data_IF_324842849573
#
_entry.id   IF_324842849573
#
_cell.length_a   1.000
_cell.length_b   1.000
_cell.length_c   1.000
_cell.angle_alpha   90.00
_cell.angle_beta   90.00
_cell.angle_gamma   90.00
#
_symmetry.space_group_name_H-M   'P 1'
#
loop_
_entity.id
_entity.type
_entity.pdbx_description
1 polymer ?
#
# COMPACT_ATOMS: atom_id res chain seq x y z
N UNK A 1 35.24 32.70 -49.09
CA UNK A 1 35.18 33.90 -48.36
C UNK A 1 34.50 33.49 -47.27
N UNK A 2 35.20 32.94 -46.44
CA UNK A 2 34.82 32.25 -44.96
C UNK A 2 33.09 31.40 -44.74
N UNK A 3 33.28 29.90 -44.48
CA UNK A 3 32.54 29.38 -43.70
C UNK A 3 32.82 29.53 -42.33
N UNK A 4 31.52 29.74 -41.63
CA UNK A 4 31.04 29.87 -40.32
C UNK A 4 30.81 28.81 -39.54
N UNK A 5 32.09 28.35 -38.98
CA UNK A 5 32.10 26.47 -37.98
C UNK A 5 31.22 27.06 -36.52
N UNK A 6 30.30 26.01 -36.34
CA UNK A 6 30.28 25.18 -35.43
C UNK A 6 30.99 25.56 -33.78
N UNK A 7 31.01 26.31 -32.78
CA UNK A 7 31.84 25.55 -31.74
C UNK A 7 30.72 25.38 -30.59
N UNK A 8 30.82 24.27 -30.23
CA UNK A 8 30.47 23.06 -28.62
C UNK A 8 31.43 24.06 -27.71
N UNK A 9 31.05 24.82 -27.12
CA UNK A 9 32.00 25.22 -26.10
C UNK A 9 32.20 23.77 -25.16
N UNK A 10 33.33 23.71 -25.23
CA UNK A 10 34.39 22.84 -24.51
C UNK A 10 34.92 23.73 -22.86
N UNK A 11 34.11 23.66 -21.98
CA UNK A 11 34.74 23.76 -20.72
C UNK A 11 35.89 23.15 -20.50
N UNK A 12 36.90 23.67 -20.81
CA UNK A 12 38.31 23.94 -20.28
C UNK A 12 38.51 24.08 -18.64
N UNK A 13 38.92 22.61 -18.20
CA UNK A 13 38.91 22.68 -16.55
C UNK A 13 40.75 23.64 -16.48
N UNK A 14 40.89 25.08 -16.62
CA UNK A 14 42.09 25.43 -16.96
C UNK A 14 41.61 26.97 -16.33
N UNK A 15 40.70 26.93 -14.77
CA UNK A 15 40.89 28.12 -13.71
C UNK A 15 41.19 26.90 -12.57
N UNK A 16 41.46 26.07 -12.09
CA UNK A 16 41.25 25.38 -10.95
C UNK A 16 43.05 25.35 -10.08
N UNK A 17 43.89 25.80 -10.69
CA UNK A 17 45.28 25.59 -10.29
C UNK A 17 46.09 26.84 -9.68
N UNK A 18 44.97 27.95 -9.50
CA UNK A 18 45.93 28.61 -8.75
C UNK A 18 44.99 29.50 -7.46
N UNK A 19 44.74 28.54 -6.81
CA UNK A 19 44.31 29.10 -5.25
C UNK A 19 44.52 27.98 -4.54
N UNK A 20 45.48 26.98 -4.48
CA UNK A 20 46.09 25.88 -3.33
C UNK A 20 46.95 26.90 -1.96
N UNK A 21 47.64 28.49 -2.08
CA UNK A 21 48.87 28.56 -1.70
C UNK A 21 48.51 29.64 -0.31
N UNK A 22 47.19 30.21 -0.30
CA UNK A 22 47.36 30.40 1.37
C UNK A 22 46.09 29.64 2.05
N UNK A 23 45.98 29.22 2.78
CA UNK A 23 45.44 28.14 3.37
C UNK A 23 44.16 28.75 3.83
N UNK A 24 42.71 28.54 3.10
CA UNK A 24 41.78 29.14 3.53
C UNK A 24 40.05 28.31 3.52
N UNK A 25 40.55 27.48 2.62
CA UNK A 25 39.71 25.88 2.58
C UNK A 25 40.03 25.01 2.41
N UNK A 26 39.27 23.56 3.15
CA UNK A 26 39.20 22.81 2.29
C UNK A 26 38.66 22.35 1.32
N UNK A 27 38.86 20.92 0.70
CA UNK A 27 38.00 20.24 -0.20
C UNK A 27 36.48 19.97 0.21
N UNK A 28 36.82 19.66 1.33
CA UNK A 28 35.25 19.53 2.27
C UNK A 28 34.64 20.40 2.68
N UNK A 29 35.21 21.32 3.20
CA UNK A 29 34.38 23.28 2.64
C UNK A 29 33.81 23.95 1.73
N UNK A 30 34.94 23.86 1.03
CA UNK A 30 34.70 24.22 -0.59
C UNK A 30 33.53 23.17 -1.34
N UNK A 31 33.11 21.81 -1.13
CA UNK A 31 32.01 20.81 -1.54
C UNK A 31 31.17 21.42 -0.34
N UNK A 32 31.09 21.87 0.53
CA UNK A 32 30.23 22.10 1.59
C UNK A 32 29.29 23.78 1.31
N UNK A 33 30.54 24.37 0.85
CA UNK A 33 30.03 25.81 0.33
C UNK A 33 29.11 26.17 -0.93
N UNK A 34 30.13 25.09 -2.24
CA UNK A 34 28.82 24.40 -2.92
C UNK A 34 27.74 24.05 -2.94
N UNK A 35 27.73 23.35 -1.68
CA UNK A 35 26.78 22.34 -1.69
C UNK A 35 25.28 23.10 -1.07
N UNK A 36 26.07 24.01 -0.19
CA UNK A 36 24.87 25.22 0.67
C UNK A 36 24.38 26.12 -0.33
N UNK A 37 25.35 26.76 -1.34
CA UNK A 37 25.06 27.19 -2.48
C UNK A 37 23.95 27.09 -3.71
N UNK A 38 24.13 25.35 -3.90
CA UNK A 38 23.15 24.92 -5.20
C UNK A 38 21.69 24.50 -4.19
N UNK A 39 21.45 24.33 -3.29
CA UNK A 39 20.67 23.87 -2.41
C UNK A 39 19.91 25.39 -2.29
N UNK A 40 20.51 26.17 -2.35
CA UNK A 40 19.45 28.16 -2.01
C UNK A 40 19.40 28.67 -3.53
N UNK A 41 19.62 28.31 -4.41
CA UNK A 41 19.42 29.44 -5.85
C UNK A 41 18.77 28.64 -6.86
N UNK A 42 18.56 27.23 -6.71
CA UNK A 42 17.91 26.67 -7.85
C UNK A 42 15.89 26.27 -7.26
N UNK A 43 15.60 26.25 -6.01
CA UNK A 43 14.45 26.26 -5.02
C UNK A 43 13.53 27.09 -4.86
N UNK A 44 14.39 28.29 -5.09
CA UNK A 44 13.80 29.91 -4.66
C UNK A 44 13.19 30.64 -5.95
N UNK A 45 13.80 29.69 -7.14
CA UNK A 45 13.96 30.84 -8.22
C UNK A 45 12.09 30.58 -8.76
N UNK A 46 11.62 31.74 -8.66
CA UNK A 46 10.39 32.43 -9.26
C UNK A 46 10.49 32.96 -10.34
N UNK A 47 10.24 32.43 -11.55
CA UNK A 47 10.75 33.16 -12.85
C UNK A 47 9.68 33.65 -13.64
N UNK A 48 8.54 33.63 -13.23
CA UNK A 48 7.25 34.93 -13.42
C UNK A 48 6.71 35.79 -12.44
N UNK A 49 7.22 35.63 -11.01
CA UNK A 49 6.78 36.67 -10.20
C UNK A 49 5.19 36.15 -9.58
N UNK A 50 4.97 35.22 -10.00
CA UNK A 50 3.23 35.07 -9.36
C UNK A 50 3.60 34.48 -7.72
N UNK A 51 4.42 33.91 -7.57
CA UNK A 51 4.58 33.36 -6.18
C UNK A 51 4.73 31.90 -5.85
N UNK A 52 4.49 31.40 -6.66
CA UNK A 52 5.59 29.66 -6.84
C UNK A 52 6.77 29.88 -7.77
N UNK A 53 7.38 28.39 -6.80
CA UNK A 53 8.76 28.56 -7.44
C UNK A 53 9.06 27.55 -8.80
N UNK A 54 10.06 27.84 -9.29
CA UNK A 54 10.00 27.04 -10.59
C UNK A 54 9.91 25.40 -10.50
N UNK A 55 10.32 25.29 -8.89
CA UNK A 55 10.11 23.72 -8.58
C UNK A 55 9.26 23.36 -8.46
N UNK A 56 8.01 24.13 -7.90
CA UNK A 56 6.97 23.73 -7.26
C UNK A 56 6.46 23.86 -8.87
N UNK A 57 6.42 24.44 -9.61
CA UNK A 57 5.92 25.00 -10.87
C UNK A 57 5.84 23.52 -12.14
N UNK A 58 7.08 22.77 -11.66
CA UNK A 58 8.01 21.74 -12.30
C UNK A 58 6.60 20.70 -12.99
N UNK A 59 6.16 20.77 -14.24
CA UNK A 59 5.24 19.74 -14.53
C UNK A 59 3.48 19.58 -13.77
N UNK A 60 3.53 20.83 -13.61
CA UNK A 60 1.92 21.38 -13.08
C UNK A 60 1.76 22.64 -13.77
N UNK A 61 2.54 24.02 -13.70
CA UNK A 61 2.15 25.25 -14.60
C UNK A 61 3.33 25.38 -15.24
N UNK A 62 3.40 26.98 -15.36
CA UNK A 62 4.30 27.09 -16.46
C UNK A 62 5.09 28.10 -15.67
N UNK A 63 6.70 28.02 -15.98
CA UNK A 63 7.55 28.18 -15.18
C UNK A 63 7.82 30.11 -15.88
N UNK A 64 7.01 30.49 -16.72
CA UNK A 64 7.09 31.73 -17.08
C UNK A 64 6.20 32.72 -17.63
N UNK A 65 5.22 32.30 -17.27
CA UNK A 65 3.50 32.56 -17.38
C UNK A 65 2.60 32.32 -16.29
N UNK A 66 2.92 33.40 -15.45
CA UNK A 66 2.16 33.60 -14.11
C UNK A 66 0.31 33.42 -14.01
N UNK A 67 0.11 32.71 -15.14
CA UNK A 67 -1.33 32.38 -15.27
C UNK A 67 -1.17 31.03 -16.74
N UNK A 68 -1.07 30.27 -16.27
CA UNK A 68 -1.20 29.30 -17.12
C UNK A 68 -2.50 28.52 -18.08
N UNK A 69 -3.45 28.89 -17.13
CA UNK A 69 -4.57 28.59 -18.20
C UNK A 69 -5.27 29.57 -18.93
N UNK A 70 -4.69 30.85 -18.66
CA UNK A 70 -5.60 31.91 -18.97
C UNK A 70 -6.67 32.38 -18.78
N UNK A 71 -7.24 32.19 -16.91
CA UNK A 71 -8.20 32.15 -16.52
C UNK A 71 -8.46 33.49 -15.90
N UNK A 72 -7.66 34.14 -15.26
CA UNK A 72 -7.21 35.08 -14.40
C UNK A 72 -7.03 35.18 -13.15
N UNK A 73 -6.57 34.26 -12.93
CA UNK A 73 -6.18 33.83 -11.61
C UNK A 73 -5.09 33.04 -11.51
N UNK A 74 -3.71 34.08 -10.86
CA UNK A 74 -2.67 33.53 -10.85
C UNK A 74 -2.08 32.27 -10.85
N UNK A 75 -0.93 31.52 -11.36
CA UNK A 75 -0.99 29.70 -10.49
C UNK A 75 -0.84 29.90 -9.44
N UNK A 76 0.15 30.49 -8.68
CA UNK A 76 0.48 30.34 -6.73
C UNK A 76 -1.32 30.77 -6.36
N UNK A 77 -2.35 31.51 -6.73
CA UNK A 77 -3.25 31.45 -6.22
C UNK A 77 -4.52 30.60 -6.70
N UNK A 78 -4.48 29.35 -7.21
CA UNK A 78 -4.95 28.30 -8.00
C UNK A 78 -4.91 27.25 -6.63
N UNK A 79 -6.30 26.05 -6.81
CA UNK A 79 -5.87 25.18 -5.84
C UNK A 79 -6.10 23.84 -7.12
N UNK A 80 -5.13 23.39 -7.00
CA UNK A 80 -4.78 22.69 -8.76
C UNK A 80 -5.40 21.13 -8.43
N UNK A 81 -5.51 21.07 -7.42
CA UNK A 81 -5.69 19.84 -6.77
C UNK A 81 -7.38 19.50 -6.54
N UNK A 82 -7.52 20.49 -5.44
CA UNK A 82 -8.90 21.41 -5.21
C UNK A 82 -9.18 20.32 -3.93
N UNK A 83 -8.22 20.35 -3.39
CA UNK A 83 -8.68 20.12 -1.67
C UNK A 83 -8.92 21.27 -0.72
N UNK A 84 -8.56 22.53 -1.45
CA UNK A 84 -8.65 23.65 -1.06
C UNK A 84 -7.75 24.48 -0.21
N UNK A 85 -6.57 24.20 -0.67
CA UNK A 85 -5.50 25.07 -0.27
C UNK A 85 -4.87 25.60 -1.43
N UNK A 86 -4.27 26.73 -1.30
CA UNK A 86 -3.97 27.19 -3.05
C UNK A 86 -2.56 26.84 -3.19
N UNK A 87 -2.19 26.90 -4.23
CA UNK A 87 -0.73 26.35 -4.63
C UNK A 87 0.37 26.65 -3.86
N UNK A 88 0.17 28.27 -3.59
CA UNK A 88 1.22 28.61 -2.98
C UNK A 88 1.04 28.58 -1.08
N UNK A 89 0.20 28.29 -0.83
CA UNK A 89 -0.05 27.47 0.66
C UNK A 89 0.37 26.46 0.80
N UNK A 90 0.39 25.74 -0.21
CA UNK A 90 0.85 24.58 -0.71
C UNK A 90 2.39 24.27 -0.46
N UNK A 91 2.89 24.99 -1.07
CA UNK A 91 4.06 25.47 -1.31
C UNK A 91 4.83 25.63 -0.20
N UNK A 92 4.13 26.85 0.36
CA UNK A 92 4.54 26.65 2.57
C UNK A 92 4.30 25.46 3.33
N UNK A 93 3.55 25.01 2.76
CA UNK A 93 3.66 23.99 4.28
C UNK A 93 4.35 22.54 3.71
N UNK A 94 5.18 22.53 1.80
CA UNK A 94 5.50 21.71 1.81
C UNK A 94 4.75 20.14 1.58
N UNK A 95 3.51 20.61 1.00
CA UNK A 95 2.55 20.04 1.13
C UNK A 95 2.75 19.47 -0.95
N UNK A 96 1.94 18.80 -1.95
CA UNK A 96 2.10 18.36 -3.22
C UNK A 96 0.84 18.82 -3.68
N UNK A 97 1.19 20.07 -4.87
CA UNK A 97 0.38 21.15 -5.76
C UNK A 97 -0.69 20.07 -6.57
N UNK A 98 -0.14 18.37 -6.44
CA UNK A 98 -0.66 17.73 -7.60
C UNK A 98 -1.56 16.30 -6.73
N UNK A 99 -1.87 16.64 -5.85
CA UNK A 99 -2.25 15.55 -4.05
C UNK A 99 -3.03 16.21 -3.32
N UNK A 100 -4.22 15.49 -2.87
CA UNK A 100 -4.39 16.22 -2.05
C UNK A 100 -4.28 15.40 -0.76
N UNK A 101 -3.91 14.85 -0.42
CA UNK A 101 -3.20 13.62 0.52
C UNK A 101 -2.01 14.01 -0.12
N UNK A 102 -0.70 14.39 0.39
CA UNK A 102 0.57 14.54 -0.08
C UNK A 102 1.54 13.54 0.65
N UNK A 103 1.01 13.12 1.50
CA UNK A 103 1.88 11.59 2.43
C UNK A 103 1.30 10.52 2.11
N UNK A 104 0.25 10.41 1.58
CA UNK A 104 -0.78 9.26 1.18
C UNK A 104 -1.02 8.72 2.47
N UNK A 105 -1.65 8.84 3.66
CA UNK A 105 -2.16 8.78 4.38
C UNK A 105 -3.39 8.20 4.37
N UNK A 106 -4.45 8.59 3.89
CA UNK A 106 -5.54 8.99 3.54
C UNK A 106 -6.53 9.86 4.25
N UNK A 107 -5.84 11.32 4.71
CA UNK A 107 -6.21 12.21 4.96
C UNK A 107 -6.11 13.31 3.63
N UNK A 108 -7.09 14.24 3.52
CA UNK A 108 -6.66 15.61 2.38
C UNK A 108 -5.80 16.27 3.34
N UNK A 109 -5.10 17.54 2.70
CA UNK A 109 -3.92 17.89 3.83
C UNK A 109 -4.58 19.39 4.54
N UNK A 110 -5.48 19.95 3.82
CA UNK A 110 -6.37 21.04 4.04
C UNK A 110 -6.88 20.59 5.98
N UNK A 111 -7.62 19.20 5.56
CA UNK A 111 -8.29 18.53 6.57
C UNK A 111 -7.66 17.97 7.97
N UNK A 112 -6.63 17.39 7.22
CA UNK A 112 -5.09 17.37 8.85
C UNK A 112 -5.16 19.19 9.26
N UNK A 113 -4.68 19.96 8.55
CA UNK A 113 -4.28 21.14 9.74
C UNK A 113 -5.44 21.68 10.23
N UNK A 114 -6.78 21.83 9.78
CA UNK A 114 -8.22 22.99 9.95
C UNK A 114 -8.71 21.35 11.39
N UNK A 115 -8.69 20.30 10.85
CA UNK A 115 -9.35 19.65 11.86
C UNK A 115 -8.39 18.83 12.80
N UNK A 116 -7.60 17.98 12.30
CA UNK A 116 -6.61 16.86 13.32
C UNK A 116 -5.30 17.76 13.75
N UNK A 117 -4.67 18.76 13.23
CA UNK A 117 -3.52 19.64 13.85
C UNK A 117 -2.48 18.30 13.57
N UNK A 118 -2.55 18.07 12.28
CA UNK A 118 -1.36 16.90 11.77
C UNK A 118 -0.16 17.83 10.88
N UNK A 119 -0.11 16.78 10.08
CA UNK A 119 1.28 17.23 9.32
C UNK A 119 1.40 17.04 8.02
N UNK A 120 0.46 17.40 7.11
CA UNK A 120 0.06 16.83 6.26
C UNK A 120 1.28 16.64 5.19
N UNK A 121 2.45 16.27 5.52
CA UNK A 121 3.59 16.17 4.64
C UNK A 121 4.41 15.14 5.38
N UNK A 122 3.93 14.59 6.46
CA UNK A 122 4.19 13.44 7.67
C UNK A 122 2.95 12.46 7.96
N UNK A 123 3.29 11.26 7.21
CA UNK A 123 2.09 10.37 7.20
C UNK A 123 2.19 9.95 8.80
N UNK A 124 2.73 9.73 9.72
CA UNK A 124 2.47 9.42 10.88
C UNK A 124 3.12 10.79 11.79
N UNK A 125 2.39 11.39 12.44
CA UNK A 125 2.67 12.58 12.96
C UNK A 125 3.46 12.42 14.31
N UNK A 126 3.48 12.30 15.27
CA UNK A 126 4.02 11.67 16.33
C UNK A 126 4.76 10.71 16.40
N UNK A 127 5.14 9.66 15.53
CA UNK A 127 5.88 8.72 15.15
C UNK A 127 6.18 7.73 15.56
N UNK A 128 4.71 6.82 16.32
CA UNK A 128 4.52 6.10 17.14
C UNK A 128 4.19 4.63 16.14
N UNK A 129 4.52 4.52 15.02
CA UNK A 129 4.31 3.77 13.89
C UNK A 129 2.92 3.56 13.36
N UNK A 130 1.72 4.37 13.79
CA UNK A 130 0.49 4.32 13.10
C UNK A 130 0.69 5.65 12.55
N UNK A 131 -0.44 5.72 11.13
CA UNK A 131 -0.30 6.74 10.15
C UNK A 131 -1.50 7.23 10.63
N UNK A 132 -1.73 8.62 11.09
CA UNK A 132 -2.79 9.54 11.14
C UNK A 132 -4.07 9.24 10.76
N UNK A 133 -3.82 9.12 9.62
CA UNK A 133 -5.05 8.53 8.95
C UNK A 133 -5.79 7.39 9.15
N UNK A 134 -5.41 6.13 9.58
CA UNK A 134 -5.29 4.96 10.30
C UNK A 134 -6.10 5.35 11.94
N UNK A 135 -5.20 5.93 12.14
CA UNK A 135 -6.13 6.42 14.50
C UNK A 135 -7.41 7.00 14.18
N UNK A 136 -7.02 8.02 13.24
CA UNK A 136 -8.10 9.03 13.19
C UNK A 136 -9.65 7.82 12.53
N UNK A 137 -9.51 7.21 11.12
CA UNK A 137 -10.35 6.42 10.80
C UNK A 137 -10.91 5.10 11.43
N UNK A 138 -10.42 4.55 12.10
CA UNK A 138 -10.33 3.15 12.21
C UNK A 138 -10.41 2.61 14.10
N UNK A 139 -8.90 3.14 14.27
CA UNK A 139 -8.28 3.24 15.85
C UNK A 139 -9.56 3.81 16.79
N UNK A 140 -9.60 5.27 16.70
CA UNK A 140 -10.04 6.44 17.16
C UNK A 140 -9.10 7.08 18.38
N UNK A 141 -8.05 6.76 18.05
CA UNK A 141 -6.73 6.80 18.71
C UNK A 141 -6.59 8.62 17.91
N UNK A 142 -5.35 9.52 19.32
CA UNK A 142 -5.23 10.60 18.87
C UNK A 142 -3.49 10.58 18.68
N UNK A 143 -3.37 10.99 16.86
CA UNK A 143 -2.59 11.15 16.06
C UNK A 143 -1.37 12.18 16.57
N UNK A 144 -1.46 12.63 17.48
CA UNK A 144 -0.51 13.66 18.36
C UNK A 144 -0.54 12.78 19.60
N UNK A 145 -0.18 11.87 19.99
CA UNK A 145 -0.19 10.78 21.11
C UNK A 145 0.36 9.20 21.08
N UNK A 146 1.41 9.69 21.21
CA UNK A 146 2.61 8.03 20.61
C UNK A 146 2.18 7.01 22.20
N UNK A 147 1.34 7.14 22.89
CA UNK A 147 1.26 6.49 24.04
C UNK A 147 -0.12 6.87 24.51
N UNK A 148 -1.32 6.67 24.13
CA UNK A 148 -2.76 6.96 24.77
C UNK A 148 -2.68 6.59 26.24
N UNK A 149 -2.11 4.74 26.48
CA UNK A 149 -2.36 4.73 27.84
C UNK A 149 -1.41 4.83 28.60
N UNK A 150 -0.60 5.46 28.19
CA UNK A 150 0.72 5.76 29.26
C UNK A 150 1.43 4.67 29.83
N UNK A 151 1.37 3.56 29.14
CA UNK A 151 1.89 2.47 29.60
C UNK A 151 3.97 2.24 29.42
N UNK A 152 4.57 3.07 28.38
CA UNK A 152 5.56 3.25 27.95
C UNK A 152 6.06 2.33 26.46
N UNK A 153 4.69 1.99 26.25
CA UNK A 153 4.66 1.05 24.60
C UNK A 153 3.83 2.42 23.43
N UNK A 154 4.30 2.19 22.62
CA UNK A 154 3.75 3.06 21.53
C UNK A 154 2.60 2.52 21.51
N UNK A 155 1.76 3.13 20.73
CA UNK A 155 0.38 2.52 20.51
C UNK A 155 0.26 2.05 19.46
N UNK A 156 1.54 2.29 17.40
CA UNK A 156 2.02 1.58 16.95
C UNK A 156 2.58 0.39 17.19
N UNK A 157 3.40 -0.28 18.57
CA UNK A 157 3.90 -1.50 18.86
C UNK A 157 2.46 -2.33 19.69
N UNK A 158 1.34 -1.77 19.59
CA UNK A 158 0.12 -2.61 20.30
C UNK A 158 -0.61 -3.24 19.56
N UNK A 159 -1.28 -4.38 19.73
CA UNK A 159 -2.26 -5.14 19.15
C UNK A 159 -3.48 -4.20 18.81
N UNK A 160 -3.78 -4.57 17.49
CA UNK A 160 -4.43 -3.43 17.07
C UNK A 160 -5.64 -4.66 15.85
N UNK A 161 -7.16 -4.19 15.83
CA UNK A 161 -8.03 -5.40 15.80
C UNK A 161 -9.09 -4.38 15.05
N UNK A 162 -8.84 -5.13 13.43
CA UNK A 162 -9.57 -4.51 12.36
C UNK A 162 -10.76 -5.24 12.16
N UNK A 163 -12.16 -4.82 11.79
CA UNK A 163 -13.10 -5.54 11.52
C UNK A 163 -13.53 -4.62 10.26
N UNK A 164 -13.86 -6.24 9.22
CA UNK A 164 -14.54 -5.74 8.47
C UNK A 164 -15.91 -6.19 7.50
N UNK A 165 -16.45 -5.54 7.15
CA UNK A 165 -17.97 -6.13 7.26
C UNK A 165 -18.31 -7.56 5.86
N UNK A 166 -19.74 -7.89 5.86
CA UNK A 166 -19.55 -8.70 5.05
C UNK A 166 -19.25 -8.37 3.46
N UNK A 167 -18.38 -9.05 2.96
CA UNK A 167 -18.34 -9.02 1.03
C UNK A 167 -19.09 -9.22 0.28
N UNK A 168 -19.09 -8.91 -0.96
CA UNK A 168 -19.56 -10.07 -2.07
C UNK A 168 -20.18 -11.00 -1.68
N UNK A 169 -18.82 -12.23 -1.10
CA UNK A 169 -18.97 -13.40 -1.04
C UNK A 169 -19.94 -13.86 0.06
N UNK A 170 -19.72 -12.90 1.06
CA UNK A 170 -20.48 -12.99 2.29
C UNK A 170 -19.59 -13.47 3.46
N UNK A 171 -18.19 -13.17 3.04
CA UNK A 171 -16.94 -13.30 4.20
C UNK A 171 -16.93 -11.87 4.39
N UNK A 172 -16.93 -12.09 6.00
CA UNK A 172 -16.34 -11.00 6.96
C UNK A 172 -15.12 -11.49 7.96
N UNK A 173 -14.89 -10.69 9.24
CA UNK A 173 -14.00 -11.29 9.80
C UNK A 173 -13.37 -9.98 10.60
N UNK A 174 -12.33 -10.41 11.30
CA UNK A 174 -12.03 -9.50 11.66
C UNK A 174 -9.39 -9.65 11.49
N UNK A 175 -9.33 -8.78 11.36
CA UNK A 175 -7.62 -8.81 11.56
C UNK A 175 -6.76 -8.38 12.34
N UNK A 176 -6.23 -8.97 13.00
CA UNK A 176 -5.47 -8.29 14.03
C UNK A 176 -3.77 -8.33 13.59
N UNK A 177 -3.19 -7.23 14.31
CA UNK A 177 -1.97 -6.71 13.64
C UNK A 177 -1.23 -5.83 14.48
N UNK A 178 -0.24 -5.66 14.52
CA UNK A 178 1.16 -4.26 14.94
C UNK A 178 0.99 -3.32 14.06
N UNK A 179 1.12 -1.98 14.27
CA UNK A 179 1.32 -0.51 13.32
C UNK A 179 0.36 -0.80 12.37
N UNK A 180 0.42 -0.37 11.41
CA UNK A 180 -0.46 0.00 10.29
C UNK A 180 -1.01 -1.85 9.50
N UNK A 181 -2.31 -1.98 10.16
CA UNK A 181 -3.00 -3.20 9.42
C UNK A 181 -3.67 -3.02 8.32
N UNK A 182 -3.39 -3.56 7.00
CA UNK A 182 -4.19 -3.43 5.68
C UNK A 182 -5.49 -3.15 6.07
N UNK A 183 -6.21 -1.90 5.56
CA UNK A 183 -7.83 -1.77 5.75
C UNK A 183 -8.59 -2.60 5.09
N UNK A 184 -8.08 -3.07 3.85
CA UNK A 184 -8.81 -3.81 2.41
C UNK A 184 -8.44 -5.05 2.24
N UNK A 185 -8.89 -6.32 2.63
CA UNK A 185 -9.44 -7.59 2.40
C UNK A 185 -9.86 -7.43 0.79
N UNK A 186 -9.03 -7.39 -0.12
CA UNK A 186 -9.45 -7.73 -1.37
C UNK A 186 -9.57 -9.45 -1.66
N UNK A 187 -11.09 -9.73 -1.26
CA UNK A 187 -11.81 -11.07 -1.44
C UNK A 187 -11.94 -11.48 -2.97
N UNK A 188 -11.08 -11.98 -3.54
CA UNK A 188 -11.92 -11.87 -5.21
C UNK A 188 -11.61 -13.74 -5.71
N UNK A 189 -12.22 -13.48 -6.12
CA UNK A 189 -12.00 -15.25 -7.37
C UNK A 189 -11.06 -15.45 -7.71
N UNK A 190 -10.01 -16.29 -8.05
CA UNK A 190 -8.56 -16.33 -8.18
C UNK A 190 -8.84 -17.67 -8.36
N UNK A 191 -8.77 -17.84 -10.12
CA UNK A 191 -9.01 -19.52 -10.42
C UNK A 191 -7.98 -20.41 -9.88
N UNK A 192 -7.79 -21.39 -9.28
CA UNK A 192 -6.88 -22.34 -8.89
C UNK A 192 -7.05 -22.88 -10.27
N UNK A 193 -6.30 -23.79 -10.96
CA UNK A 193 -6.34 -24.65 -11.78
C UNK A 193 -6.77 -25.57 -11.83
N UNK A 194 -6.37 -25.89 -10.11
CA UNK A 194 -6.61 -27.52 -9.71
C UNK A 194 -8.23 -27.37 -8.91
N UNK A 195 -8.55 -26.22 -8.44
CA UNK A 195 -10.29 -25.66 -8.34
C UNK A 195 -11.08 -25.47 -9.35
N UNK A 196 -10.46 -25.15 -10.28
CA UNK A 196 -11.56 -24.30 -11.38
C UNK A 196 -12.27 -25.54 -12.06
N UNK A 197 -11.81 -27.24 -12.21
CA UNK A 197 -12.46 -28.08 -12.36
C UNK A 197 -13.92 -28.43 -11.42
N UNK A 198 -13.59 -27.82 -10.00
CA UNK A 198 -14.27 -28.62 -8.98
C UNK A 198 -15.66 -26.97 -8.71
N UNK A 199 -16.85 -27.31 -9.13
CA UNK A 199 -18.09 -26.44 -9.36
C UNK A 199 -18.71 -25.65 -8.27
N UNK A 200 -17.98 -26.73 -7.26
CA UNK A 200 -18.67 -26.30 -5.62
C UNK A 200 -17.87 -25.29 -4.99
N UNK A 201 -16.69 -24.98 -5.59
CA UNK A 201 -15.40 -24.50 -4.82
C UNK A 201 -15.75 -23.08 -4.79
N UNK A 202 -15.47 -21.95 -3.35
CA UNK A 202 -15.42 -20.93 -3.40
C UNK A 202 -13.82 -20.89 -3.33
N UNK A 203 -13.17 -19.86 -4.40
CA UNK A 203 -12.10 -19.55 -4.02
C UNK A 203 -11.78 -17.98 -4.09
N UNK A 204 -11.19 -17.77 -3.25
CA UNK A 204 -10.81 -16.21 -2.58
C UNK A 204 -9.31 -15.77 -3.06
N UNK A 205 -8.51 -14.79 -2.48
CA UNK A 205 -7.49 -14.58 -2.37
C UNK A 205 -7.47 -13.23 -0.87
N UNK A 206 -6.52 -12.83 -0.51
CA UNK A 206 -6.25 -12.07 0.75
C UNK A 206 -5.09 -11.28 0.50
N UNK A 207 -5.19 -10.27 0.32
CA UNK A 207 -3.43 -9.24 -0.25
C UNK A 207 -3.46 -8.96 0.93
N UNK A 208 -2.43 -9.71 1.63
CA UNK A 208 -1.29 -9.45 2.64
C UNK A 208 -0.49 -9.64 2.46
N UNK A 209 1.00 -8.65 2.77
CA UNK A 209 2.26 -9.04 2.54
C UNK A 209 2.91 -9.20 3.98
N UNK A 210 1.91 -8.90 5.17
CA UNK A 210 2.65 -9.18 6.30
C UNK A 210 2.46 -10.32 6.89
N UNK A 211 3.01 -11.47 6.73
CA UNK A 211 3.05 -12.84 7.26
C UNK A 211 2.82 -12.55 8.79
N UNK A 212 2.69 -11.69 9.84
CA UNK A 212 2.17 -12.09 11.50
C UNK A 212 0.79 -11.30 11.32
N UNK A 213 0.03 -11.21 10.32
CA UNK A 213 -1.23 -10.55 10.54
C UNK A 213 -2.28 -11.83 10.51
N UNK A 214 -2.80 -11.45 12.03
CA UNK A 214 -3.68 -13.15 12.13
C UNK A 214 -5.30 -12.35 11.75
N UNK A 215 -5.64 -12.98 10.78
CA UNK A 215 -7.14 -13.33 10.31
C UNK A 215 -8.19 -14.23 10.64
N UNK A 216 -9.00 -14.22 11.20
CA UNK A 216 -10.60 -14.19 12.21
C UNK A 216 -11.19 -14.25 11.27
N UNK A 217 -12.03 -15.72 10.65
CA UNK A 217 -12.90 -15.13 9.30
C UNK A 217 -14.23 -16.00 9.79
N UNK A 218 -15.26 -15.67 9.29
CA UNK A 218 -16.37 -16.59 9.27
C UNK A 218 -16.77 -16.39 7.97
N UNK A 219 -16.74 -17.72 7.13
CA UNK A 219 -16.62 -18.11 5.73
C UNK A 219 -18.26 -19.00 5.55
N UNK A 220 -18.97 -17.87 4.53
CA UNK A 220 -20.43 -19.01 4.67
C UNK A 220 -20.26 -19.91 3.69
N UNK A 221 -20.71 -21.08 4.36
CA UNK A 221 -20.85 -22.07 3.32
C UNK A 221 -22.44 -22.37 2.43
N UNK A 222 -22.45 -23.26 1.19
CA UNK A 222 -23.39 -23.39 0.63
C UNK A 222 -24.69 -24.60 1.24
N UNK A 223 -25.93 -24.12 1.59
CA UNK A 223 -26.78 -24.88 2.03
C UNK A 223 -27.40 -26.44 1.00
N UNK A 224 -26.45 -26.62 0.03
CA UNK A 224 -26.96 -27.88 -0.65
C UNK A 224 -26.16 -29.22 -0.40
N UNK A 225 -25.28 -29.16 0.86
CA UNK A 225 -24.44 -30.68 1.06
C UNK A 225 -24.46 -31.02 3.06
N UNK A 226 -24.29 -31.61 3.68
CA UNK A 226 -24.29 -32.09 4.86
C UNK A 226 -22.98 -30.56 5.34
N UNK A 227 -23.20 -29.62 6.18
CA UNK A 227 -21.81 -28.46 6.01
C UNK A 227 -20.86 -29.01 6.95
N UNK A 228 -20.90 -29.93 7.87
CA UNK A 228 -19.80 -30.71 8.15
C UNK A 228 -18.53 -31.13 7.56
N UNK A 229 -18.66 -31.28 6.37
CA UNK A 229 -17.77 -31.61 5.47
C UNK A 229 -16.88 -30.81 4.17
N UNK A 230 -17.21 -29.60 4.50
CA UNK A 230 -16.48 -28.31 4.52
C UNK A 230 -14.73 -28.02 4.71
N UNK A 231 -13.78 -28.19 3.90
CA UNK A 231 -12.42 -27.14 4.20
C UNK A 231 -11.86 -26.75 3.78
N UNK A 232 -11.13 -25.30 4.36
CA UNK A 232 -10.73 -24.43 3.97
C UNK A 232 -9.37 -24.76 3.61
N UNK A 233 -8.55 -24.55 2.82
CA UNK A 233 -7.43 -24.63 2.33
C UNK A 233 -6.48 -23.86 2.07
N UNK A 234 -5.08 -23.41 2.31
CA UNK A 234 -4.38 -22.18 1.71
C UNK A 234 -3.58 -22.99 0.75
N UNK A 235 -3.69 -22.23 -0.60
CA UNK A 235 -2.75 -22.65 -1.37
C UNK A 235 -1.00 -22.57 -1.32
N UNK A 236 -0.17 -23.36 -1.15
CA UNK A 236 1.04 -23.30 -0.98
C UNK A 236 1.46 -23.29 -2.55
N UNK A 237 2.24 -21.98 -2.72
CA UNK A 237 2.74 -21.52 -4.24
C UNK A 237 4.08 -22.53 -4.09
N UNK A 238 4.66 -23.31 -3.18
CA UNK A 238 6.26 -23.39 -3.40
C UNK A 238 6.44 -24.97 -3.95
N UNK A 239 5.14 -25.57 -2.87
CA UNK A 239 4.86 -26.96 -3.07
C UNK A 239 3.28 -27.10 -4.41
N UNK A 240 3.21 -26.16 -5.17
CA UNK A 240 1.98 -26.32 -6.18
C UNK A 240 0.94 -27.37 -5.35
N UNK A 241 0.69 -26.55 -4.09
CA UNK A 241 -0.30 -27.83 -3.27
C UNK A 241 -1.66 -27.18 -2.70
N UNK A 242 -2.61 -27.62 -2.40
CA UNK A 242 -3.49 -27.62 -0.99
C UNK A 242 -3.16 -27.65 -0.05
N UNK A 243 -3.32 -26.90 1.01
CA UNK A 243 -2.92 -27.19 2.85
C UNK A 243 -3.89 -26.76 3.66
N UNK A 244 -4.87 -27.69 4.17
CA UNK A 244 -5.64 -27.40 4.87
C UNK A 244 -5.39 -26.60 5.98
N UNK A 245 -6.51 -25.58 6.60
CA UNK A 245 -5.84 -24.91 7.87
C UNK A 245 -6.64 -25.87 8.86
N UNK A 246 -5.48 -26.04 9.59
CA UNK A 246 -6.08 -26.82 10.83
C UNK A 246 -6.89 -26.31 11.78
N UNK A 247 -7.08 -25.04 12.32
CA UNK A 247 -7.69 -24.55 13.00
C UNK A 247 -9.43 -23.86 12.34
N UNK A 248 -10.34 -24.76 11.95
CA UNK A 248 -11.48 -24.77 11.52
C UNK A 248 -12.47 -25.06 12.25
N UNK A 249 -13.29 -24.58 12.22
CA UNK A 249 -14.71 -24.90 13.14
C UNK A 249 -15.63 -24.47 12.36
N UNK A 250 -16.85 -25.58 11.58
CA UNK A 250 -17.91 -25.17 11.52
C UNK A 250 -19.36 -24.82 12.36
N UNK A 251 -19.73 -23.72 12.37
CA UNK A 251 -21.21 -22.71 13.20
C UNK A 251 -22.20 -23.34 12.10
N UNK A 252 -22.71 -24.11 13.16
CA UNK A 252 -24.75 -24.15 12.85
C UNK A 252 -25.26 -22.98 12.82
N UNK A 253 -24.82 -22.16 13.81
CA UNK A 253 -25.77 -21.00 13.90
C UNK A 253 -25.77 -19.73 12.73
N UNK A 254 -24.52 -20.07 12.23
CA UNK A 254 -24.24 -18.71 11.33
C UNK A 254 -24.10 -19.54 9.64
N UNK A 255 -24.04 -21.18 9.55
CA UNK A 255 -23.69 -22.18 8.28
C UNK A 255 -22.52 -21.23 7.80
N UNK A 256 -21.20 -21.19 8.53
CA UNK A 256 -20.14 -20.84 7.95
C UNK A 256 -18.94 -21.60 8.60
N UNK A 257 -18.06 -21.90 8.40
CA UNK A 257 -16.50 -21.83 8.99
C UNK A 257 -16.07 -20.98 9.30
N UNK A 258 -15.78 -20.77 10.60
CA UNK A 258 -14.93 -20.03 11.69
C UNK A 258 -13.40 -20.39 11.22
N UNK A 259 -12.57 -19.23 11.01
CA UNK A 259 -11.55 -19.82 11.26
C UNK A 259 -10.14 -19.25 11.78
N UNK A 260 -9.23 -19.30 11.81
CA UNK A 260 -7.99 -18.46 11.87
C UNK A 260 -6.85 -19.19 11.37
N UNK A 261 -6.16 -18.10 11.15
CA UNK A 261 -4.64 -17.98 10.34
C UNK A 261 -3.83 -17.00 10.25
N UNK A 262 -2.54 -17.41 10.19
CA UNK A 262 -1.58 -16.06 10.10
C UNK A 262 -1.42 -15.92 8.40
N UNK A 263 -1.27 -14.55 7.79
CA UNK A 263 -0.92 -14.17 6.71
C UNK A 263 -1.79 -13.96 5.59
N UNK A 264 -1.86 -13.36 4.58
CA UNK A 264 -2.46 -13.65 3.29
C UNK A 264 -1.97 -14.40 2.51
N UNK A 265 -2.92 -15.04 1.07
CA UNK A 265 -2.86 -15.75 -0.22
C UNK A 265 -4.17 -16.68 -0.57
N UNK A 266 -3.96 -17.19 -1.63
CA UNK A 266 -4.89 -18.05 -1.85
C UNK A 266 -5.56 -19.14 -1.30
N UNK A 267 -6.84 -18.82 -1.03
CA UNK A 267 -7.64 -20.14 -0.15
C UNK A 267 -8.87 -20.49 -1.13
N UNK A 268 -8.81 -21.51 -0.48
CA UNK A 268 -10.09 -22.86 -1.59
C UNK A 268 -11.22 -23.10 -0.18
N UNK A 269 -12.25 -22.68 -0.12
CA UNK A 269 -12.98 -23.74 0.56
C UNK A 269 -13.86 -24.94 -0.34
N UNK A 270 -13.64 -25.82 0.22
CA UNK A 270 -14.36 -27.31 -0.61
C UNK A 270 -15.25 -27.99 0.03
N UNK A 271 -15.75 -29.01 -0.62
CA UNK A 271 -16.20 -30.37 0.38
C UNK A 271 -15.05 -31.19 0.21
N UNK A 272 -15.39 -32.02 1.79
CA UNK A 272 -13.59 -33.15 1.77
C UNK A 272 -14.11 -34.15 0.41
N UNK A 273 -15.39 -34.67 0.31
CA UNK A 273 -15.84 -35.10 -0.31
C UNK A 273 -15.72 -34.66 -2.63
N UNK A 274 -15.75 -33.74 -2.46
CA UNK A 274 -15.04 -33.50 -4.28
C UNK A 274 -13.49 -33.18 -3.98
N UNK A 275 -13.13 -32.59 -3.03
CA UNK A 275 -11.59 -32.62 -3.00
C UNK A 275 -11.23 -34.45 -3.12
N UNK A 276 -11.25 -35.27 -2.31
CA UNK A 276 -10.95 -36.69 -3.28
C UNK A 276 -11.34 -37.01 -3.87
N UNK A 277 -11.99 -36.90 -4.64
CA UNK A 277 -12.75 -37.06 -6.23
C UNK A 277 -11.54 -36.91 -7.10
N UNK A 278 -11.71 -35.59 -7.04
CA UNK A 278 -10.36 -34.68 -7.84
C UNK A 278 -8.96 -34.66 -7.83
N UNK A 279 -8.40 -34.88 -6.54
CA UNK A 279 -7.32 -35.30 -5.56
C UNK A 279 -7.04 -36.87 -5.76
N UNK A 280 -6.82 -37.93 -6.87
CA UNK A 280 -6.56 -38.86 -6.47
C UNK A 280 -5.50 -39.49 -5.42
N UNK A 281 -6.09 -39.60 -4.29
CA UNK A 281 -4.73 -40.29 -3.38
C UNK A 281 -3.92 -41.04 -3.95
N UNK A 282 -3.06 -41.75 -3.86
CA UNK A 282 -2.13 -42.84 -4.01
C UNK A 282 -3.23 -44.11 -3.76
N UNK A 283 -3.85 -44.63 -2.31
CA UNK A 283 -4.96 -45.11 -2.89
C UNK A 283 -6.00 -45.40 -3.30
N UNK A 284 -6.53 -43.98 -4.09
CA UNK A 284 -7.62 -44.07 -4.89
C UNK A 284 -6.75 -44.27 -6.33
N UNK A 285 -5.64 -44.34 -6.90
CA UNK A 285 -4.90 -44.57 -8.39
C UNK A 285 -5.02 -46.33 -8.01
N UNK A 286 -4.78 -46.42 -6.75
CA UNK A 286 -4.75 -48.30 -6.72
C UNK A 286 -5.88 -49.05 -6.96
N UNK A 287 -6.64 -48.39 -6.25
CA UNK A 287 -8.42 -48.82 -6.56
C UNK A 287 -8.37 -48.49 -8.36
N UNK A 288 -8.47 -47.63 -8.79
CA UNK A 288 -8.77 -47.26 -10.10
C UNK A 288 -7.73 -48.93 -10.68
N UNK A 289 -6.68 -48.63 -10.81
CA UNK A 289 -5.72 -49.85 -11.35
C UNK A 289 -6.55 -50.95 -11.23
N UNK A 290 -7.16 -51.28 -9.78
CA UNK A 290 -7.68 -53.04 -9.67
C UNK A 290 -8.83 -52.95 -10.46
N UNK A 291 -9.51 -52.14 -10.59
CA UNK A 291 -11.16 -51.66 -11.41
C UNK A 291 -10.40 -51.77 -12.80
N UNK A 292 -9.83 -51.47 -13.22
CA UNK A 292 -9.70 -51.71 -14.73
C UNK A 292 -8.49 -52.77 -15.39
N UNK A 293 -7.89 -53.14 -14.13
CA UNK A 293 -7.83 -54.73 -14.44
C UNK A 293 -8.56 -56.02 -14.11
N UNK A 294 -9.63 -55.61 -13.41
CA UNK A 294 -11.24 -56.28 -13.62
C UNK A 294 -12.24 -56.35 -14.31
N UNK A 295 -11.51 -55.45 -14.93
CA UNK A 295 -12.76 -55.47 -16.33
C UNK A 295 -12.18 -55.76 -17.72
N UNK A 296 -10.58 -56.05 -17.61
CA UNK A 296 -10.11 -56.92 -18.47
C UNK A 296 -10.11 -58.01 -18.08
N UNK A 297 -11.24 -58.85 -18.29
CA UNK A 297 -11.26 -60.34 -17.91
C UNK A 297 -13.07 -60.44 -17.97
N UNK A 298 -13.35 -60.00 -19.28
CA UNK A 298 -14.55 -60.63 -19.54
C UNK A 298 -14.88 -60.90 -21.44
#
# INVERSE_FOLDING_TARGET
>A
MLMKKMHILTLSASLVTLFFFQGVMTPEAYAKSKQKTIDSIEFKQDSDNDGLTDFNELFITSTINNDTNGNGILDGDEDYDGDGLTNLEEQELGTKLDAKDSDGDGLDDKVEIVKYQTKPSVADTDGDGLKDGIEISYLGSDPLNSDENNNKKLDGDEKHKYTFPKNEFGIKGEMIGISNVPQKVIVRQTPVLLAQEIRSALTFNIVSLDPNIEFNLSIPVNEKEKNEDYVLYKYNEKKVQLEPIKEQKYSKRTNSIEVEFLGGGTFVLLSSKDFTEYVPTKEAKKRKIQEEKGESKT
#
